data_IF_904769709415
#
_entry.id   IF_904769709415
#
_cell.length_a   1.000
_cell.length_b   1.000
_cell.length_c   1.000
_cell.angle_alpha   90.00
_cell.angle_beta   90.00
_cell.angle_gamma   90.00
#
_symmetry.space_group_name_H-M   'P 1'
#
loop_
_entity.id
_entity.type
_entity.pdbx_description
1 polymer ?
#
# COMPACT_ATOMS: atom_id res chain seq x y z
N UNK A 1 1.82 10.60 66.12
CA UNK A 1 2.81 9.48 65.54
C UNK A 1 2.02 9.50 64.40
N UNK A 2 3.19 10.81 63.63
CA UNK A 2 3.40 11.13 62.28
C UNK A 2 4.34 10.40 61.06
N UNK A 3 3.62 9.75 60.21
CA UNK A 3 5.01 9.01 59.11
C UNK A 3 6.31 10.16 58.31
N UNK A 4 7.02 9.52 58.21
CA UNK A 4 8.57 9.84 57.31
C UNK A 4 8.19 10.19 56.00
N UNK A 5 8.15 11.71 55.26
CA UNK A 5 8.11 11.94 54.43
C UNK A 5 9.80 10.87 53.51
N UNK A 6 8.96 10.13 52.17
CA UNK A 6 10.27 9.64 51.40
C UNK A 6 10.46 10.73 50.47
N UNK A 7 12.23 11.43 50.94
CA UNK A 7 12.03 12.26 49.32
C UNK A 7 12.76 10.82 48.26
N UNK A 8 11.90 11.15 46.96
CA UNK A 8 12.32 10.80 46.09
C UNK A 8 13.14 11.61 44.95
N UNK A 9 14.49 11.01 45.04
CA UNK A 9 15.47 11.54 44.08
C UNK A 9 15.55 10.82 42.29
N UNK A 10 15.38 12.29 41.35
CA UNK A 10 14.89 11.89 39.96
C UNK A 10 16.16 11.43 39.52
N UNK A 11 15.80 10.61 38.60
CA UNK A 11 16.83 9.69 37.23
C UNK A 11 17.29 10.56 36.77
N UNK A 12 18.89 10.84 36.27
CA UNK A 12 19.22 11.35 34.81
C UNK A 12 18.47 11.73 33.88
N UNK A 13 18.17 12.76 33.55
CA UNK A 13 17.91 12.80 31.96
C UNK A 13 18.85 12.22 30.63
N UNK A 14 18.19 11.61 29.62
CA UNK A 14 19.09 10.73 28.59
C UNK A 14 19.11 12.15 27.84
N UNK A 15 19.91 12.60 27.30
CA UNK A 15 19.60 13.30 26.41
C UNK A 15 19.90 12.42 24.82
N UNK A 16 19.61 12.88 23.38
CA UNK A 16 19.87 12.05 22.22
C UNK A 16 20.23 13.49 21.86
N UNK A 17 22.00 13.59 21.82
CA UNK A 17 22.80 13.61 20.70
C UNK A 17 22.74 13.25 20.17
N UNK A 18 23.06 13.02 18.29
CA UNK A 18 23.68 12.74 17.02
C UNK A 18 22.73 13.46 16.11
N UNK A 19 23.05 14.35 15.87
CA UNK A 19 23.02 14.97 14.33
C UNK A 19 23.61 14.83 13.19
N UNK A 20 23.47 13.71 12.64
CA UNK A 20 24.34 13.71 11.06
C UNK A 20 23.88 14.89 10.30
N UNK A 21 24.66 15.99 10.05
CA UNK A 21 24.72 16.52 9.29
C UNK A 21 25.34 16.26 7.52
N UNK A 22 24.02 16.21 6.78
CA UNK A 22 24.54 16.24 5.15
C UNK A 22 24.21 17.32 4.40
N UNK A 23 25.54 18.00 3.69
CA UNK A 23 26.04 19.24 3.42
C UNK A 23 24.63 19.85 2.12
N UNK A 24 24.34 20.94 2.14
CA UNK A 24 24.14 21.53 0.44
C UNK A 24 25.32 21.91 0.46
N UNK A 25 24.76 21.72 -1.54
CA UNK A 25 25.43 22.12 -2.25
C UNK A 25 24.47 22.80 -3.07
N UNK A 26 24.58 23.94 -3.23
CA UNK A 26 24.26 25.12 -4.22
C UNK A 26 24.63 25.09 -5.67
N UNK A 27 23.87 25.49 -6.10
CA UNK A 27 23.78 25.73 -8.01
C UNK A 27 24.30 27.21 -8.07
N UNK A 28 25.43 27.33 -9.14
CA UNK A 28 24.93 28.66 -10.07
C UNK A 28 25.93 28.38 -11.31
N UNK A 29 25.38 28.85 -12.60
CA UNK A 29 24.16 30.02 -12.70
C UNK A 29 24.34 30.45 -14.33
N UNK A 30 23.21 30.68 -15.13
CA UNK A 30 23.43 31.93 -16.20
C UNK A 30 22.15 31.48 -16.75
N UNK A 31 21.33 33.03 -17.10
CA UNK A 31 20.83 34.20 -17.87
C UNK A 31 20.26 33.54 -19.73
N UNK A 32 19.15 34.03 -19.31
CA UNK A 32 17.95 33.97 -20.36
C UNK A 32 18.57 35.24 -21.44
N UNK A 33 17.49 35.62 -22.73
CA UNK A 33 16.87 35.89 -22.72
C UNK A 33 15.45 35.84 -24.19
N UNK A 34 14.32 36.04 -23.18
CA UNK A 34 12.91 36.80 -24.69
C UNK A 34 12.55 36.37 -25.73
N UNK A 35 11.72 36.32 -26.55
CA UNK A 35 10.93 37.30 -26.94
C UNK A 35 9.42 36.54 -27.84
N UNK A 36 8.02 37.85 -27.42
CA UNK A 36 7.26 38.16 -28.23
C UNK A 36 6.14 37.41 -28.72
N UNK A 37 5.10 38.13 -28.81
CA UNK A 37 3.40 37.67 -29.10
C UNK A 37 3.64 37.44 -31.10
N UNK A 38 2.24 37.04 -31.52
CA UNK A 38 1.59 37.78 -32.45
C UNK A 38 0.36 36.86 -32.27
N UNK A 39 -0.98 37.15 -32.70
CA UNK A 39 -2.26 36.71 -32.75
C UNK A 39 -2.64 36.76 -34.13
N UNK A 40 -3.49 35.71 -34.31
CA UNK A 40 -4.93 36.09 -35.41
C UNK A 40 -6.08 35.16 -35.05
N UNK A 41 -7.15 35.32 -34.97
CA UNK A 41 -8.29 34.99 -35.28
C UNK A 41 -8.60 34.54 -36.32
N UNK A 42 -9.74 33.66 -36.31
CA UNK A 42 -10.96 33.19 -37.77
C UNK A 42 -11.36 31.48 -37.04
N UNK A 43 -12.83 31.51 -37.07
CA UNK A 43 -13.46 30.30 -36.54
C UNK A 43 -13.99 28.95 -37.35
N UNK A 44 -14.73 28.12 -36.98
CA UNK A 44 -14.72 26.95 -36.06
C UNK A 44 -14.65 25.83 -36.29
N UNK A 45 -13.77 25.51 -35.50
CA UNK A 45 -14.01 23.65 -36.28
C UNK A 45 -14.02 22.66 -34.37
N UNK A 46 -14.42 21.82 -35.21
CA UNK A 46 -15.02 20.84 -33.71
C UNK A 46 -13.85 19.53 -33.49
N UNK A 47 -13.23 20.08 -31.72
CA UNK A 47 -11.94 19.58 -31.58
C UNK A 47 -12.40 19.13 -30.51
N UNK A 48 -12.17 17.27 -30.60
CA UNK A 48 -12.24 16.26 -29.88
C UNK A 48 -11.05 16.91 -27.82
N UNK A 49 -11.42 17.00 -27.38
CA UNK A 49 -10.43 17.60 -26.07
C UNK A 49 -9.08 16.55 -25.90
N UNK A 50 -8.56 16.81 -27.17
CA UNK A 50 -7.03 16.74 -26.96
C UNK A 50 -6.43 17.42 -26.07
N UNK A 51 -6.79 17.26 -24.07
CA UNK A 51 -5.70 18.18 -23.49
C UNK A 51 -4.06 17.52 -23.85
N UNK A 52 -3.31 18.06 -23.63
CA UNK A 52 -2.11 18.12 -23.77
C UNK A 52 -1.74 16.86 -22.72
N UNK A 53 -1.36 16.01 -22.79
CA UNK A 53 -0.83 14.51 -21.49
C UNK A 53 0.27 15.74 -20.83
N UNK A 54 0.24 16.26 -20.20
CA UNK A 54 1.01 16.71 -18.87
C UNK A 54 2.57 15.52 -18.46
N UNK A 55 3.63 15.57 -18.64
CA UNK A 55 4.20 14.69 -17.64
C UNK A 55 4.05 14.10 -16.35
N UNK A 56 3.29 14.73 -15.91
CA UNK A 56 2.33 14.26 -14.41
C UNK A 56 1.77 13.46 -14.91
N UNK A 57 0.53 13.58 -15.74
CA UNK A 57 -0.27 12.19 -16.09
C UNK A 57 0.49 11.34 -16.90
N UNK A 58 1.35 11.44 -17.70
CA UNK A 58 2.42 10.40 -17.96
C UNK A 58 2.92 9.76 -16.93
N UNK A 59 3.90 10.33 -16.03
CA UNK A 59 4.01 9.84 -14.97
C UNK A 59 3.26 9.06 -14.08
N UNK A 60 2.04 9.21 -13.76
CA UNK A 60 1.07 8.72 -12.98
C UNK A 60 0.44 7.50 -13.84
N UNK A 61 0.14 7.48 -14.98
CA UNK A 61 -0.26 6.23 -15.96
C UNK A 61 1.34 5.43 -16.01
N UNK A 62 2.31 5.84 -15.83
CA UNK A 62 3.47 4.76 -15.84
C UNK A 62 3.83 4.39 -14.59
N UNK A 63 3.23 4.98 -13.19
CA UNK A 63 3.39 4.15 -12.15
C UNK A 63 2.28 3.34 -12.01
N UNK A 64 0.87 3.71 -12.49
CA UNK A 64 -0.15 2.88 -12.58
C UNK A 64 0.18 1.48 -13.72
N UNK A 65 0.70 1.72 -14.87
CA UNK A 65 1.28 0.60 -15.15
C UNK A 65 2.35 -0.24 -15.19
N UNK A 66 3.42 0.57 -14.29
CA UNK A 66 4.42 -0.34 -13.68
C UNK A 66 4.14 -0.58 -12.42
N UNK A 67 2.92 -0.48 -11.33
CA UNK A 67 2.25 -1.11 -10.49
C UNK A 67 1.46 -2.02 -10.52
N UNK A 68 0.82 -1.67 -11.98
CA UNK A 68 -0.24 -2.98 -12.43
C UNK A 68 0.80 -4.15 -12.91
N UNK A 69 1.67 -3.59 -13.56
CA UNK A 69 2.74 -4.85 -13.85
C UNK A 69 3.25 -5.72 -12.90
N UNK A 70 3.87 -4.66 -11.72
CA UNK A 70 4.35 -4.66 -10.55
C UNK A 70 3.33 -6.29 -9.67
N UNK A 71 2.35 -6.16 -9.73
CA UNK A 71 1.10 -6.11 -9.09
C UNK A 71 0.28 -8.04 -9.86
N UNK A 72 0.52 -7.36 -11.26
CA UNK A 72 0.51 -8.47 -12.31
C UNK A 72 1.51 -9.89 -12.15
N UNK A 73 2.60 -9.32 -12.22
CA UNK A 73 4.45 -10.29 -12.27
C UNK A 73 4.30 -10.83 -10.38
N UNK A 74 3.91 -10.07 -9.68
CA UNK A 74 3.68 -10.86 -8.26
C UNK A 74 2.42 -11.80 -8.13
N UNK A 75 1.34 -11.32 -8.65
CA UNK A 75 0.25 -12.41 -8.66
C UNK A 75 0.27 -13.29 -10.13
N UNK A 76 1.12 -13.29 -10.50
CA UNK A 76 1.31 -13.96 -11.65
C UNK A 76 2.37 -15.13 -11.30
N UNK A 77 3.22 -14.63 -10.33
CA UNK A 77 4.12 -15.83 -9.22
C UNK A 77 3.34 -16.35 -8.60
N UNK A 78 1.86 -16.47 -7.82
CA UNK A 78 1.06 -16.93 -7.04
C UNK A 78 0.23 -17.97 -8.27
N UNK A 79 0.71 -18.25 -9.48
CA UNK A 79 0.15 -19.35 -10.08
C UNK A 79 0.85 -19.95 -10.39
N UNK A 80 2.26 -20.46 -10.85
CA UNK A 80 2.74 -21.47 -11.17
C UNK A 80 2.90 -23.09 -10.93
N UNK A 81 1.87 -23.33 -9.72
CA UNK A 81 1.29 -24.55 -9.46
C UNK A 81 -0.46 -24.89 -9.93
N UNK A 82 -0.68 -24.48 -10.64
CA UNK A 82 -1.81 -25.14 -11.06
C UNK A 82 -0.90 -26.28 -12.28
N UNK A 83 -1.24 -27.97 -11.63
CA UNK A 83 -0.91 -28.91 -12.94
C UNK A 83 -1.67 -28.35 -13.86
N UNK A 84 -0.54 -29.13 -15.37
CA UNK A 84 -1.09 -29.16 -16.82
C UNK A 84 -2.74 -28.54 -17.11
N UNK A 85 -3.37 -27.44 -17.18
CA UNK A 85 -4.42 -27.67 -17.64
C UNK A 85 -4.31 -27.38 -18.89
N UNK A 86 -4.55 -28.14 -20.04
CA UNK A 86 -4.97 -27.67 -21.53
C UNK A 86 -4.94 -27.00 -21.88
N UNK A 87 -4.33 -26.56 -22.55
CA UNK A 87 -4.28 -25.18 -23.20
C UNK A 87 -5.67 -24.51 -23.48
N UNK A 88 -6.30 -23.23 -22.72
CA UNK A 88 -7.58 -22.97 -22.56
C UNK A 88 -7.56 -22.51 -24.11
N UNK A 89 -9.25 -23.13 -24.94
CA UNK A 89 -9.62 -22.27 -25.84
C UNK A 89 -9.41 -20.66 -25.66
N UNK A 90 -9.51 -19.90 -26.62
CA UNK A 90 -9.46 -18.28 -26.69
C UNK A 90 -10.45 -18.03 -25.65
N UNK A 91 -10.68 -17.37 -24.50
CA UNK A 91 -11.57 -17.06 -24.23
C UNK A 91 -11.63 -15.99 -24.41
N UNK A 92 -13.04 -15.78 -25.03
CA UNK A 92 -14.35 -14.46 -25.61
C UNK A 92 -14.19 -13.82 -24.23
N UNK A 93 -13.48 -12.78 -24.21
CA UNK A 93 -13.93 -11.52 -22.81
C UNK A 93 -15.46 -11.81 -22.61
N UNK A 94 -15.52 -12.43 -21.14
CA UNK A 94 -16.41 -12.46 -19.89
C UNK A 94 -17.00 -11.02 -19.87
N UNK A 95 -18.12 -10.63 -19.94
CA UNK A 95 -18.87 -9.04 -19.73
C UNK A 95 -17.89 -9.10 -18.00
N UNK A 96 -17.21 -8.17 -18.06
CA UNK A 96 -16.52 -8.09 -16.91
C UNK A 96 -17.43 -7.69 -15.53
N UNK A 97 -17.14 -8.62 -14.58
CA UNK A 97 -18.08 -8.27 -13.29
C UNK A 97 -18.31 -6.60 -13.20
N UNK A 98 -19.54 -6.32 -12.89
CA UNK A 98 -19.47 -4.53 -12.39
C UNK A 98 -19.33 -4.75 -11.57
N UNK A 99 -18.97 -3.06 -10.88
CA UNK A 99 -18.35 -3.16 -9.79
C UNK A 99 -19.23 -1.47 -8.88
N UNK A 100 -19.44 -1.76 -8.00
CA UNK A 100 -21.01 -0.83 -7.05
C UNK A 100 -19.62 -0.33 -6.18
N UNK A 101 -19.82 1.33 -5.99
CA UNK A 101 -19.63 2.21 -5.14
C UNK A 101 -20.71 2.45 -3.99
N UNK A 102 -20.00 1.92 -2.53
CA UNK A 102 -21.12 2.60 -1.97
C UNK A 102 -20.35 3.39 -0.93
N UNK A 103 -21.06 4.30 -0.04
CA UNK A 103 -20.36 5.31 0.37
C UNK A 103 -21.16 4.68 2.30
N UNK A 104 -20.62 4.67 3.15
CA UNK A 104 -20.11 4.42 4.34
C UNK A 104 -20.33 5.46 5.31
N UNK A 105 -21.36 5.40 6.60
CA UNK A 105 -21.71 6.65 7.04
C UNK A 105 -21.20 5.41 8.59
N UNK A 106 -21.21 6.33 9.72
CA UNK A 106 -20.83 6.31 10.87
C UNK A 106 -20.02 4.56 11.44
N UNK A 107 -18.72 4.80 10.61
CA UNK A 107 -17.70 4.03 10.79
C UNK A 107 -16.90 4.80 12.44
N UNK A 108 -17.36 4.57 13.48
CA UNK A 108 -16.47 5.07 15.00
C UNK A 108 -15.08 4.97 14.79
N UNK A 109 -14.95 3.99 14.35
CA UNK A 109 -13.11 3.80 14.19
C UNK A 109 -12.80 5.57 13.52
N UNK A 110 -13.24 6.57 12.65
CA UNK A 110 -13.36 7.22 11.96
C UNK A 110 -13.59 9.01 12.61
N UNK A 111 -14.08 8.27 13.64
CA UNK A 111 -15.30 9.42 14.34
C UNK A 111 -14.09 10.77 15.42
N UNK A 112 -12.69 10.68 15.17
CA UNK A 112 -11.76 11.90 15.37
C UNK A 112 -11.31 12.84 14.10
N UNK A 113 -11.63 12.29 12.80
CA UNK A 113 -11.55 12.95 11.61
C UNK A 113 -12.48 13.75 11.03
N UNK A 114 -14.18 13.32 11.71
CA UNK A 114 -15.03 13.19 11.27
C UNK A 114 -15.94 14.60 12.00
N UNK A 115 -15.79 16.22 12.06
CA UNK A 115 -17.11 16.74 12.46
C UNK A 115 -17.96 17.36 11.03
N UNK A 116 -17.31 17.05 10.01
CA UNK A 116 -18.03 17.43 8.60
C UNK A 116 -18.04 17.08 7.17
N UNK A 117 -17.52 15.87 7.72
CA UNK A 117 -18.69 14.74 6.32
C UNK A 117 -19.30 14.15 6.63
N UNK A 118 -20.14 14.00 5.10
CA UNK A 118 -21.95 13.14 5.29
C UNK A 118 -21.21 11.80 5.35
N UNK A 119 -20.00 11.35 4.77
CA UNK A 119 -19.61 9.83 4.38
C UNK A 119 -18.20 10.01 5.05
N UNK A 120 -17.72 8.52 6.52
CA UNK A 120 -16.87 8.02 6.74
C UNK A 120 -15.72 7.60 5.44
N UNK A 121 -16.59 6.44 4.89
CA UNK A 121 -16.12 6.29 3.61
C UNK A 121 -16.17 5.86 2.30
N UNK A 122 -15.81 5.26 1.33
CA UNK A 122 -16.35 4.92 0.34
C UNK A 122 -15.76 3.40 -0.02
N UNK A 123 -16.88 2.18 -0.08
CA UNK A 123 -16.31 1.18 -0.58
C UNK A 123 -17.06 0.78 -1.93
N UNK A 124 -15.54 -0.04 -2.60
CA UNK A 124 -16.12 -0.75 -3.56
C UNK A 124 -16.20 -2.17 -3.87
N UNK A 125 -17.44 -2.61 -3.89
CA UNK A 125 -17.77 -3.77 -4.08
C UNK A 125 -17.94 -4.70 -5.27
N UNK A 126 -17.10 -5.36 -5.72
CA UNK A 126 -17.13 -6.42 -6.98
C UNK A 126 -18.98 -7.15 -6.65
N UNK A 127 -19.59 -6.98 -7.90
CA UNK A 127 -20.81 -7.54 -8.15
C UNK A 127 -20.55 -9.47 -7.64
N UNK A 128 -19.56 -9.94 -8.37
CA UNK A 128 -19.74 -10.89 -7.76
C UNK A 128 -19.25 -11.35 -6.32
N UNK A 129 -18.25 -10.35 -5.50
CA UNK A 129 -18.26 -10.44 -4.07
C UNK A 129 -19.92 -10.31 -3.14
N UNK A 130 -20.53 -9.02 -3.86
CA UNK A 130 -22.03 -9.45 -3.37
C UNK A 130 -22.90 -10.36 -3.60
N UNK A 131 -22.73 -11.46 -4.57
CA UNK A 131 -23.19 -12.66 -4.66
C UNK A 131 -22.66 -13.92 -3.82
N UNK A 132 -22.20 -14.03 -2.91
CA UNK A 132 -21.36 -15.31 -2.93
C UNK A 132 -22.14 -15.39 -1.56
N UNK A 133 -22.08 -16.79 -1.21
CA UNK A 133 -22.67 -17.41 -0.03
C UNK A 133 -22.65 -16.55 1.33
N UNK A 134 -23.71 -17.08 1.95
CA UNK A 134 -23.34 -16.71 3.52
C UNK A 134 -21.67 -17.16 4.30
N UNK A 135 -21.79 -16.19 5.09
CA UNK A 135 -20.75 -16.68 5.86
C UNK A 135 -19.35 -16.73 5.66
N UNK A 136 -19.29 -15.88 3.69
CA UNK A 136 -18.27 -15.80 3.42
C UNK A 136 -17.12 -15.13 4.20
N UNK A 137 -15.84 -15.48 3.57
CA UNK A 137 -14.77 -14.63 3.86
C UNK A 137 -14.10 -13.80 2.56
N UNK A 138 -13.68 -12.74 2.96
CA UNK A 138 -13.61 -11.93 2.14
C UNK A 138 -11.78 -10.60 2.66
N UNK A 139 -11.47 -10.14 1.25
CA UNK A 139 -10.27 -9.88 1.46
C UNK A 139 -10.62 -8.66 1.32
N UNK A 140 -9.69 -7.27 2.25
CA UNK A 140 -10.00 -5.74 2.39
C UNK A 140 -8.77 -4.94 1.95
N UNK A 141 -8.94 -4.37 0.73
CA UNK A 141 -7.78 -3.39 0.43
C UNK A 141 -8.10 -2.25 0.67
N UNK A 142 -7.57 -1.55 1.86
CA UNK A 142 -7.37 -0.25 2.51
C UNK A 142 -6.58 0.88 1.86
N UNK A 143 -7.18 1.71 1.18
CA UNK A 143 -6.64 2.79 0.64
C UNK A 143 -6.19 3.95 1.19
N UNK A 144 -5.65 4.63 1.55
CA UNK A 144 -5.28 5.82 2.43
C UNK A 144 -5.02 7.09 1.70
N UNK A 145 -5.73 8.24 0.59
CA UNK A 145 -5.40 8.64 -0.10
C UNK A 145 -4.07 9.94 0.52
N UNK A 146 -3.64 10.17 -0.65
CA UNK A 146 -2.59 11.93 -0.64
C UNK A 146 -3.19 13.09 -0.11
N UNK A 147 -2.48 13.82 0.46
CA UNK A 147 -2.47 15.40 0.26
C UNK A 147 -3.19 15.93 -1.08
N UNK A 148 -4.07 16.73 -0.92
CA UNK A 148 -4.75 16.84 -2.55
C UNK A 148 -5.08 18.21 -2.63
N UNK A 149 -4.17 18.77 -3.58
CA UNK A 149 -4.50 20.44 -4.07
C UNK A 149 -4.16 20.30 -5.65
N UNK A 150 -5.03 20.07 -6.40
CA UNK A 150 -6.00 20.88 -6.49
C UNK A 150 -7.09 19.88 -6.03
N UNK A 151 -7.61 18.89 -6.39
CA UNK A 151 -8.38 18.06 -6.49
C UNK A 151 -8.99 18.10 -4.91
N UNK A 152 -10.52 17.45 -4.65
CA UNK A 152 -10.86 17.48 -3.36
C UNK A 152 -11.21 16.10 -2.82
N UNK A 153 -10.48 14.69 -2.50
CA UNK A 153 -10.73 13.52 -2.54
C UNK A 153 -11.34 13.66 -0.92
N UNK A 154 -11.36 14.56 -0.51
CA UNK A 154 -12.36 14.77 1.11
C UNK A 154 -13.42 14.97 0.89
N UNK A 155 -13.85 15.33 -0.45
CA UNK A 155 -14.88 16.50 -0.71
C UNK A 155 -15.82 15.36 -1.36
N UNK A 156 -15.23 14.55 -2.29
CA UNK A 156 -15.25 13.51 -3.91
C UNK A 156 -16.05 12.35 -2.44
N UNK A 157 -15.00 11.68 -1.68
CA UNK A 157 -15.16 10.51 -0.95
C UNK A 157 -16.20 10.83 0.25
N UNK A 158 -16.14 11.82 0.90
CA UNK A 158 -16.56 12.44 2.63
C UNK A 158 -17.92 12.88 1.98
N UNK A 159 -18.21 13.96 0.96
CA UNK A 159 -19.46 14.57 0.65
C UNK A 159 -20.41 14.05 -0.34
N UNK A 160 -19.60 13.63 -1.49
CA UNK A 160 -20.09 12.70 -2.66
C UNK A 160 -20.73 11.53 -2.71
N UNK A 161 -19.52 11.20 -1.97
CA UNK A 161 -19.54 9.47 -1.53
C UNK A 161 -19.07 9.16 -3.08
N UNK A 162 -18.28 9.03 -3.64
CA UNK A 162 -17.40 8.66 -4.82
C UNK A 162 -16.28 8.81 -4.92
N UNK A 163 -15.57 7.42 -5.46
CA UNK A 163 -14.27 7.26 -5.51
C UNK A 163 -13.58 8.17 -6.66
N UNK A 164 -12.76 8.89 -6.50
CA UNK A 164 -11.73 9.80 -7.49
C UNK A 164 -11.37 8.79 -8.94
N UNK A 165 -11.76 9.35 -9.89
CA UNK A 165 -11.90 8.86 -11.04
C UNK A 165 -10.18 8.34 -11.16
N UNK A 166 -9.34 9.08 -11.28
CA UNK A 166 -7.80 9.41 -11.19
C UNK A 166 -7.66 8.09 -10.06
N UNK A 167 -7.90 7.54 -9.15
CA UNK A 167 -7.63 6.19 -8.85
C UNK A 167 -7.81 5.17 -9.50
N UNK A 168 -8.44 4.87 -10.41
CA UNK A 168 -9.12 3.88 -11.63
C UNK A 168 -9.21 3.17 -10.60
N UNK A 169 -9.48 3.15 -9.17
CA UNK A 169 -9.36 1.42 -8.50
C UNK A 169 -11.39 0.87 -8.36
N UNK A 170 -11.79 1.54 -9.21
CA UNK A 170 -12.95 0.05 -9.90
C UNK A 170 -12.23 -0.37 -10.77
N UNK A 171 -12.19 0.40 -11.99
CA UNK A 171 -11.27 -0.82 -13.11
C UNK A 171 -9.88 -1.95 -12.69
N UNK A 172 -9.67 -1.44 -11.61
CA UNK A 172 -8.48 -2.14 -11.12
C UNK A 172 -8.77 -3.51 -10.36
N UNK A 173 -9.31 -3.02 -9.20
CA UNK A 173 -10.47 -4.16 -8.47
C UNK A 173 -11.54 -5.22 -9.36
N UNK A 174 -11.85 -4.66 -10.84
CA UNK A 174 -12.51 -5.57 -11.79
C UNK A 174 -11.91 -6.03 -12.49
N UNK A 175 -10.63 -5.55 -12.66
CA UNK A 175 -9.39 -6.59 -13.34
C UNK A 175 -8.94 -7.91 -12.27
N UNK A 176 -8.80 -7.23 -11.45
CA UNK A 176 -7.99 -8.18 -10.37
C UNK A 176 -9.72 -9.77 -10.26
N UNK A 177 -10.75 -9.27 -9.92
CA UNK A 177 -11.73 -10.12 -9.53
C UNK A 177 -12.21 -11.08 -10.78
N UNK A 178 -12.18 -10.23 -11.84
CA UNK A 178 -12.06 -10.94 -13.20
C UNK A 178 -11.36 -11.83 -13.79
N UNK A 179 -9.51 -11.79 -13.52
CA UNK A 179 -9.09 -12.91 -13.26
C UNK A 179 -8.42 -13.86 -12.28
N UNK A 180 -9.29 -13.22 -11.18
CA UNK A 180 -9.04 -14.15 -9.93
C UNK A 180 -10.39 -14.45 -9.42
N UNK A 181 -11.24 -15.34 -9.91
CA UNK A 181 -12.70 -14.96 -9.34
C UNK A 181 -12.47 -16.15 -8.22
N UNK A 182 -11.62 -16.45 -7.31
CA UNK A 182 -11.33 -17.39 -6.24
C UNK A 182 -10.88 -16.52 -5.49
N UNK A 183 -10.60 -15.51 -5.23
CA UNK A 183 -10.18 -14.21 -4.16
C UNK A 183 -11.31 -13.16 -4.30
N UNK A 184 -12.50 -13.18 -3.56
CA UNK A 184 -13.22 -12.05 -3.19
C UNK A 184 -12.74 -10.70 -2.66
N UNK A 185 -12.69 -9.75 -3.09
CA UNK A 185 -11.96 -8.86 -2.67
C UNK A 185 -13.13 -7.61 -3.08
N UNK A 186 -13.06 -6.89 -1.90
CA UNK A 186 -13.32 -5.18 -1.65
C UNK A 186 -12.59 -4.57 -1.91
N UNK A 187 -12.34 -3.19 -1.83
CA UNK A 187 -12.10 -1.67 -1.70
C UNK A 187 -12.52 -0.93 -0.92
N UNK A 188 -11.85 -0.28 -0.03
CA UNK A 188 -12.21 0.36 1.04
C UNK A 188 -10.91 2.00 1.14
N UNK A 189 -11.80 2.98 1.17
CA UNK A 189 -11.61 4.24 0.80
C UNK A 189 -12.33 4.93 2.00
N UNK A 190 -11.43 5.31 3.23
CA UNK A 190 -11.53 6.15 4.60
C UNK A 190 -11.36 7.34 3.39
N UNK A 191 -11.98 8.20 4.42
CA UNK A 191 -12.06 9.78 4.05
C UNK A 191 -10.91 10.17 5.20
N UNK A 192 -9.85 10.42 4.43
CA UNK A 192 -8.64 11.90 4.99
C UNK A 192 -9.29 13.04 5.05
N UNK A 193 -8.84 13.82 6.37
CA UNK A 193 -8.72 15.41 6.53
C UNK A 193 -7.20 15.79 6.03
N UNK A 194 -7.56 16.48 4.96
CA UNK A 194 -6.16 17.32 4.19
C UNK A 194 -6.06 18.32 5.48
N UNK A 195 -4.48 18.89 5.54
CA UNK A 195 -4.24 19.75 6.74
C UNK A 195 -3.51 20.92 6.56
N UNK A 196 -3.12 22.35 6.88
CA UNK A 196 -2.32 22.76 5.77
C UNK A 196 -1.74 23.89 7.15
N UNK A 197 -0.09 23.82 7.23
CA UNK A 197 0.32 24.64 8.45
C UNK A 197 1.11 25.36 8.20
N UNK A 198 1.28 26.84 8.36
CA UNK A 198 2.70 27.90 7.92
C UNK A 198 4.00 27.38 8.55
N UNK A 199 4.98 27.34 8.26
CA UNK A 199 5.82 27.07 8.71
C UNK A 199 6.98 28.36 7.90
N UNK A 200 7.49 29.14 9.05
CA UNK A 200 8.61 30.22 8.83
C UNK A 200 10.09 29.36 7.95
N UNK A 201 10.45 30.32 7.04
CA UNK A 201 11.30 30.00 6.37
C UNK A 201 12.68 31.03 7.21
N UNK A 202 13.67 30.17 6.48
CA UNK A 202 15.22 30.82 6.98
C UNK A 202 15.38 32.47 6.45
N UNK A 203 14.62 32.73 5.64
CA UNK A 203 14.49 34.16 4.43
C UNK A 203 13.67 34.84 4.85
N UNK A 204 12.72 34.67 6.22
CA UNK A 204 11.58 35.58 6.42
C UNK A 204 10.38 35.25 5.92
N UNK A 205 10.19 34.79 4.65
CA UNK A 205 9.19 33.97 4.25
C UNK A 205 8.60 32.85 5.04
N UNK A 206 7.20 32.74 4.39
CA UNK A 206 6.37 31.67 4.76
C UNK A 206 6.09 30.69 3.92
N UNK A 207 6.55 29.38 4.35
CA UNK A 207 5.83 27.89 3.31
C UNK A 207 4.75 27.33 3.94
N UNK A 208 3.87 26.87 2.89
CA UNK A 208 2.68 26.24 3.89
C UNK A 208 2.98 24.95 3.47
N UNK A 209 2.98 23.81 4.36
CA UNK A 209 3.18 22.32 4.41
C UNK A 209 1.37 21.87 4.51
N UNK A 210 1.34 20.84 3.65
CA UNK A 210 0.42 20.36 3.22
C UNK A 210 0.34 18.94 3.79
N UNK A 211 -0.57 18.27 4.80
CA UNK A 211 -0.16 16.91 4.79
C UNK A 211 -1.89 16.53 4.79
N UNK A 212 -1.98 15.15 5.00
CA UNK A 212 -3.12 14.27 4.97
C UNK A 212 -3.35 14.01 6.29
N UNK A 213 -4.13 13.54 7.34
CA UNK A 213 -4.65 12.56 8.33
C UNK A 213 -5.93 12.02 8.41
N UNK A 214 -5.71 10.67 8.73
CA UNK A 214 -6.75 9.88 9.27
C UNK A 214 -6.91 9.82 10.44
N UNK A 215 -6.92 10.42 11.42
CA UNK A 215 -7.17 10.44 13.03
C UNK A 215 -6.23 9.11 13.71
N UNK A 216 -5.57 8.69 13.02
CA UNK A 216 -4.49 7.11 13.55
C UNK A 216 -5.45 6.10 14.21
N UNK A 217 -7.00 5.74 13.37
CA UNK A 217 -7.76 5.13 13.23
C UNK A 217 -6.85 3.33 13.41
N UNK A 218 -7.94 2.36 14.76
CA UNK A 218 -7.62 1.48 14.59
C UNK A 218 -8.27 0.44 13.23
N UNK A 219 -7.59 0.06 12.21
CA UNK A 219 -7.60 -0.51 11.27
C UNK A 219 -8.50 -1.88 11.34
N UNK A 220 -8.40 -2.51 12.35
CA UNK A 220 -8.95 -3.77 12.37
C UNK A 220 -10.94 -3.52 12.93
N UNK A 221 -11.11 -2.77 13.47
CA UNK A 221 -12.00 -1.71 13.85
C UNK A 221 -12.69 -0.97 12.47
N UNK A 222 -12.17 -0.48 12.09
CA UNK A 222 -12.20 0.05 10.58
C UNK A 222 -13.12 -1.19 9.32
N UNK A 223 -11.86 -2.12 9.58
CA UNK A 223 -12.80 -3.25 8.51
C UNK A 223 -13.88 -4.08 9.03
N UNK A 224 -13.99 -4.61 10.22
CA UNK A 224 -14.62 -4.95 10.60
C UNK A 224 -16.53 -4.53 10.62
N UNK A 225 -16.43 -2.89 11.45
CA UNK A 225 -17.40 -2.07 10.88
C UNK A 225 -17.75 -1.86 9.60
N UNK A 226 -16.90 -1.82 8.35
CA UNK A 226 -17.01 -1.35 6.79
C UNK A 226 -17.74 -2.99 6.54
N UNK A 227 -17.28 -4.13 7.25
CA UNK A 227 -18.28 -5.22 6.30
C UNK A 227 -19.59 -5.26 7.43
N UNK A 228 -19.49 -5.34 8.18
CA UNK A 228 -21.11 -4.80 9.02
C UNK A 228 -21.88 -3.59 8.61
N UNK A 229 -21.48 -2.75 7.90
CA UNK A 229 -22.25 -2.16 7.11
C UNK A 229 -22.90 -2.48 6.00
N UNK A 230 -22.01 -2.85 5.08
CA UNK A 230 -22.08 -3.10 4.41
C UNK A 230 -22.98 -4.35 3.55
N UNK A 231 -22.91 -5.20 5.03
CA UNK A 231 -24.19 -6.38 5.38
C UNK A 231 -25.39 -5.46 5.59
N UNK A 232 -25.23 -4.63 6.77
CA UNK A 232 -26.69 -4.45 6.86
C UNK A 232 -27.76 -3.53 5.47
N UNK A 233 -26.42 -2.87 4.97
CA UNK A 233 -26.86 -2.50 3.49
C UNK A 233 -27.53 -3.25 2.91
N UNK A 234 -27.45 -4.80 2.57
CA UNK A 234 -26.95 -5.83 1.94
C UNK A 234 -26.67 -5.70 0.34
N UNK A 235 -25.03 -5.27 0.77
CA UNK A 235 -24.15 -5.18 -0.06
C UNK A 235 -23.56 -6.07 -0.02
N UNK A 236 -23.54 -7.03 1.28
CA UNK A 236 -22.39 -8.00 1.30
C UNK A 236 -23.40 -9.02 1.55
N UNK A 237 -22.91 -10.25 1.31
CA UNK A 237 -24.11 -11.60 2.08
C UNK A 237 -24.00 -11.38 4.27
N UNK A 238 -25.01 -11.81 4.00
CA UNK A 238 -24.74 -12.05 5.63
C UNK A 238 -23.96 -13.31 6.36
N UNK A 239 -23.32 -12.77 7.24
CA UNK A 239 -22.30 -13.33 8.03
C UNK A 239 -21.24 -13.13 7.28
N UNK A 240 -20.79 -12.57 6.09
CA UNK A 240 -19.64 -12.21 5.77
C UNK A 240 -18.80 -11.26 6.77
N UNK A 241 -16.99 -12.24 6.64
CA UNK A 241 -16.03 -11.47 7.25
C UNK A 241 -14.85 -11.07 6.61
N UNK A 242 -14.34 -10.27 6.95
CA UNK A 242 -12.91 -10.11 6.66
C UNK A 242 -11.77 -11.08 7.24
N UNK A 243 -10.92 -11.81 6.39
CA UNK A 243 -10.16 -12.66 6.06
C UNK A 243 -8.62 -12.68 5.94
N UNK A 244 -8.40 -11.57 4.93
CA UNK A 244 -7.35 -10.89 5.07
C UNK A 244 -7.92 -9.03 4.89
N UNK A 245 -6.63 -8.10 4.98
CA UNK A 245 -6.31 -6.76 4.92
C UNK A 245 -5.02 -6.28 4.42
N UNK A 246 -4.89 -6.06 3.08
CA UNK A 246 -3.84 -5.34 1.85
C UNK A 246 -3.76 -3.57 2.40
N UNK A 247 -3.02 -2.97 3.24
CA UNK A 247 -2.88 -1.55 3.29
C UNK A 247 -2.11 -1.28 2.31
N UNK A 248 -2.87 0.34 1.45
CA UNK A 248 -1.93 0.77 0.31
C UNK A 248 -2.13 2.18 0.61
N UNK A 249 -1.45 2.89 0.43
CA UNK A 249 -1.41 4.59 0.40
C UNK A 249 -0.70 5.47 -0.74
N UNK A 250 -1.08 6.36 -0.81
CA UNK A 250 -0.41 6.99 -1.83
C UNK A 250 0.34 8.78 -1.27
N UNK A 251 1.58 9.16 -1.27
CA UNK A 251 1.86 10.50 -1.09
C UNK A 251 1.34 10.43 0.43
N UNK A 252 1.03 11.61 0.97
CA UNK A 252 1.14 11.68 2.61
C UNK A 252 0.52 10.49 2.94
N UNK A 253 -0.46 9.93 2.46
CA UNK A 253 -1.56 8.66 3.31
C UNK A 253 -0.20 7.31 4.28
N UNK A 254 1.01 7.79 3.51
CA UNK A 254 2.20 6.70 3.71
C UNK A 254 2.16 7.10 5.46
N UNK A 255 2.52 8.34 5.46
CA UNK A 255 2.37 8.72 7.17
C UNK A 255 1.99 7.96 8.12
N UNK A 256 0.51 7.82 7.65
CA UNK A 256 -0.30 7.09 8.62
C UNK A 256 -0.32 5.64 8.66
N UNK A 257 -0.17 4.96 7.25
CA UNK A 257 -0.31 3.66 6.80
C UNK A 257 0.61 2.38 7.50
N UNK A 258 1.94 2.90 8.27
CA UNK A 258 2.76 2.20 9.01
C UNK A 258 1.73 2.12 10.42
N UNK A 259 1.42 3.64 10.91
CA UNK A 259 0.19 2.98 12.11
C UNK A 259 -0.74 2.19 12.30
N UNK A 260 -1.62 2.70 10.95
CA UNK A 260 -2.57 1.87 10.59
C UNK A 260 -2.40 0.22 10.45
N UNK A 261 -0.83 -0.07 9.99
CA UNK A 261 -0.62 -1.88 9.69
C UNK A 261 -0.28 -1.90 11.27
N UNK A 262 -0.05 -1.76 12.44
CA UNK A 262 0.05 -2.02 13.61
C UNK A 262 -0.89 -2.14 14.89
N UNK A 263 -1.90 -1.88 13.65
CA UNK A 263 -3.28 -1.96 14.44
C UNK A 263 -3.86 -3.45 14.10
N UNK A 264 -3.66 -4.21 12.68
CA UNK A 264 -4.01 -5.67 12.50
C UNK A 264 -3.05 -6.53 13.45
N UNK A 265 -4.32 -7.55 13.32
CA UNK A 265 -3.13 -9.08 14.02
C UNK A 265 -2.65 -9.12 12.60
N UNK A 266 -1.24 -9.52 13.14
CA UNK A 266 -0.38 -10.65 12.06
C UNK A 266 -1.06 -11.68 11.22
N UNK A 267 -2.03 -12.09 11.34
CA UNK A 267 -2.62 -12.69 10.38
C UNK A 267 -3.58 -12.29 9.37
N UNK A 268 -3.89 -10.95 9.86
CA UNK A 268 -4.94 -10.25 8.89
C UNK A 268 -4.03 -9.37 8.19
N UNK A 269 -2.70 -8.70 8.34
CA UNK A 269 -2.20 -8.25 7.26
C UNK A 269 -1.63 -8.76 5.99
N UNK A 270 -1.75 -9.18 5.12
CA UNK A 270 -1.31 -9.67 4.01
C UNK A 270 -0.27 -9.42 3.34
N UNK A 271 -0.40 -7.54 3.16
CA UNK A 271 0.49 -7.06 1.79
C UNK A 271 -0.14 -5.55 2.29
N UNK A 272 1.26 -4.89 1.82
CA UNK A 272 1.40 -3.40 1.57
C UNK A 272 1.65 -2.92 0.60
N UNK A 273 1.27 -1.90 -0.34
CA UNK A 273 1.24 -1.19 -1.31
C UNK A 273 1.52 0.81 -0.93
N UNK A 274 2.59 0.39 -1.25
CA UNK A 274 3.72 1.92 -0.87
C UNK A 274 3.21 2.98 -2.24
N UNK A 275 2.59 3.66 -2.85
CA UNK A 275 2.77 4.56 -3.56
C UNK A 275 3.23 5.80 -3.54
N UNK A 276 4.67 6.26 -3.55
CA UNK A 276 4.70 7.81 -3.81
C UNK A 276 5.17 8.26 -1.62
N UNK A 277 4.95 7.08 -1.01
CA UNK A 277 4.27 6.82 0.00
C UNK A 277 5.57 7.06 1.01
N UNK A 278 6.35 6.75 0.84
CA UNK A 278 7.54 6.88 1.73
C UNK A 278 8.34 8.07 2.13
N UNK A 279 7.76 8.76 2.98
CA UNK A 279 8.22 10.57 3.65
C UNK A 279 8.98 10.43 4.35
N UNK A 280 10.98 10.53 4.22
CA UNK A 280 11.32 10.90 5.12
C UNK A 280 11.67 9.86 6.56
N UNK A 281 10.68 8.60 6.24
CA UNK A 281 9.90 7.46 7.72
C UNK A 281 10.99 6.71 7.04
N UNK A 282 12.01 6.12 6.03
CA UNK A 282 12.61 5.14 5.97
C UNK A 282 13.24 4.20 7.19
N UNK A 283 13.45 5.18 8.02
CA UNK A 283 13.63 4.50 9.77
C UNK A 283 12.81 3.89 10.26
N UNK A 284 11.29 4.22 10.11
CA UNK A 284 10.41 2.84 10.23
C UNK A 284 9.93 2.19 9.15
N UNK A 285 10.31 2.23 8.18
CA UNK A 285 9.67 0.92 7.20
C UNK A 285 10.99 0.13 6.73
N UNK A 286 11.93 0.36 6.93
CA UNK A 286 12.66 -0.44 7.03
C UNK A 286 13.30 -1.71 7.77
N UNK A 287 13.00 -1.11 9.63
CA UNK A 287 12.59 -2.35 10.30
C UNK A 287 11.61 -3.10 10.53
N UNK A 288 10.38 -2.94 10.18
CA UNK A 288 8.70 -3.27 9.55
C UNK A 288 9.16 -3.97 8.62
N UNK A 289 9.75 -4.06 7.29
CA UNK A 289 10.08 -5.08 6.40
C UNK A 289 10.89 -5.90 6.61
N UNK A 290 12.68 -4.75 7.27
CA UNK A 290 13.46 -6.69 7.56
C UNK A 290 12.46 -7.51 8.91
N UNK A 291 11.59 -7.06 9.71
CA UNK A 291 10.99 -7.81 10.67
C UNK A 291 9.98 -8.69 9.87
N UNK A 292 9.29 -8.32 8.83
CA UNK A 292 8.57 -9.28 8.01
C UNK A 292 9.26 -10.60 6.88
N UNK A 293 10.72 -9.93 6.50
CA UNK A 293 11.31 -11.19 5.65
C UNK A 293 11.71 -11.78 7.19
N UNK A 294 11.98 -11.35 8.27
CA UNK A 294 12.07 -12.78 9.01
C UNK A 294 11.53 -13.23 9.81
N UNK A 295 10.05 -13.31 9.74
CA UNK A 295 9.23 -13.75 10.17
C UNK A 295 8.92 -14.57 8.99
N UNK A 296 8.84 -14.67 7.55
CA UNK A 296 9.27 -15.24 6.68
C UNK A 296 10.37 -16.38 6.47
N UNK A 297 11.64 -16.15 7.08
CA UNK A 297 12.91 -16.99 7.11
C UNK A 297 12.49 -17.85 8.07
N UNK A 298 11.81 -17.26 9.24
CA UNK A 298 11.91 -18.19 10.48
C UNK A 298 10.38 -19.43 9.91
N UNK A 299 9.27 -19.12 9.28
CA UNK A 299 8.43 -19.65 8.67
C UNK A 299 9.28 -20.61 7.85
N UNK A 300 9.76 -20.49 6.66
CA UNK A 300 10.61 -21.41 6.23
C UNK A 300 11.38 -22.19 6.86
N UNK A 301 11.64 -21.86 8.23
CA UNK A 301 13.01 -22.90 8.54
C UNK A 301 12.19 -24.16 9.37
N UNK A 302 10.82 -23.59 9.65
CA UNK A 302 9.69 -24.56 10.27
C UNK A 302 9.06 -25.47 9.27
N UNK A 303 9.31 -25.37 8.18
CA UNK A 303 8.41 -25.87 6.53
C UNK A 303 9.68 -26.92 5.90
N UNK A 304 10.74 -26.22 6.67
CA UNK A 304 11.85 -27.60 6.38
C UNK A 304 12.23 -28.78 6.18
N UNK A 305 12.47 -29.70 5.47
CA UNK A 305 12.88 -30.80 5.34
C UNK A 305 14.20 -31.29 6.75
N UNK A 306 14.15 -32.53 7.98
CA UNK A 306 15.13 -33.01 8.21
C UNK A 306 16.41 -33.39 7.18
N UNK A 307 17.63 -33.35 7.93
CA UNK A 307 19.20 -33.07 6.90
C UNK A 307 19.36 -34.34 6.47
N UNK A 308 18.49 -35.55 7.12
CA UNK A 308 18.30 -36.78 6.61
C UNK A 308 17.48 -37.44 5.76
N UNK A 309 16.35 -36.44 5.18
CA UNK A 309 15.58 -36.59 4.20
C UNK A 309 15.47 -37.46 3.79
N UNK A 310 14.19 -38.16 2.92
CA UNK A 310 14.30 -38.61 1.68
C UNK A 310 13.95 -37.53 0.53
N UNK A 311 14.54 -37.79 -0.70
CA UNK A 311 14.29 -37.52 -1.57
C UNK A 311 12.76 -36.46 -1.85
N UNK A 312 11.36 -37.64 -1.78
CA UNK A 312 10.51 -36.99 -1.74
C UNK A 312 9.71 -36.44 -0.30
N UNK A 313 10.63 -36.71 0.85
CA UNK A 313 10.22 -35.27 1.78
C UNK A 313 10.55 -34.19 1.56
N UNK A 314 12.38 -34.07 1.07
CA UNK A 314 12.44 -32.83 0.81
C UNK A 314 11.66 -31.89 -0.17
N UNK A 315 11.23 -33.00 -1.53
CA UNK A 315 9.90 -32.10 -2.25
C UNK A 315 9.04 -31.65 -1.21
N UNK A 316 8.34 -32.46 -0.30
CA UNK A 316 7.34 -32.41 -0.18
C UNK A 316 7.29 -31.01 0.45
N UNK A 317 8.45 -31.04 1.62
CA UNK A 317 8.84 -29.68 2.60
C UNK A 317 9.17 -28.27 1.14
N UNK A 318 10.01 -28.31 0.35
CA UNK A 318 9.89 -27.50 -1.05
C UNK A 318 8.26 -27.15 -1.62
N UNK A 319 7.51 -27.80 -2.07
CA UNK A 319 6.45 -27.48 -1.99
C UNK A 319 5.99 -26.41 -0.82
N UNK A 320 5.70 -27.08 0.64
CA UNK A 320 5.12 -26.64 1.68
C UNK A 320 5.50 -25.41 1.71
N UNK A 321 6.85 -25.07 1.49
CA UNK A 321 7.69 -23.94 1.38
C UNK A 321 7.23 -22.65 0.28
N UNK A 322 7.12 -23.31 -0.65
CA UNK A 322 6.79 -22.63 -1.92
C UNK A 322 5.11 -22.12 -1.63
N UNK A 323 4.24 -22.84 -1.44
CA UNK A 323 2.76 -22.72 -1.08
C UNK A 323 3.02 -21.36 -0.02
N UNK A 324 3.59 -21.66 1.19
CA UNK A 324 3.74 -20.37 2.04
C UNK A 324 4.45 -19.28 1.30
N UNK A 325 5.54 -19.16 0.59
CA UNK A 325 5.69 -17.67 -0.12
C UNK A 325 4.32 -17.46 -0.86
N UNK A 326 4.02 -17.90 -2.03
CA UNK A 326 3.18 -17.74 -2.49
C UNK A 326 1.66 -17.26 -2.24
N UNK A 327 1.36 -18.36 -1.09
CA UNK A 327 0.05 -17.87 -0.70
C UNK A 327 -0.11 -17.14 0.64
N UNK A 328 1.18 -16.91 1.40
CA UNK A 328 0.42 -16.82 3.08
C UNK A 328 1.64 -15.56 3.13
N UNK A 329 2.77 -15.51 2.86
CA UNK A 329 3.80 -14.63 3.10
C UNK A 329 3.55 -13.10 2.95
N UNK A 330 3.66 -11.89 3.64
CA UNK A 330 3.18 -10.72 3.60
C UNK A 330 3.78 -10.36 2.39
N UNK A 331 2.98 -9.49 1.62
CA UNK A 331 3.63 -8.67 0.57
C UNK A 331 4.12 -7.53 0.54
N UNK A 332 5.00 -7.11 -0.19
CA UNK A 332 5.23 -5.48 -0.12
C UNK A 332 5.96 -5.08 -1.49
N UNK A 333 4.87 -4.01 -2.02
CA UNK A 333 5.23 -3.25 -2.92
C UNK A 333 5.34 -2.13 -3.13
N UNK A 334 6.80 -1.59 -3.27
CA UNK A 334 6.83 -0.06 -3.29
C UNK A 334 6.82 0.89 -4.85
N UNK A 335 6.19 1.82 -5.24
CA UNK A 335 6.39 2.20 -6.25
C UNK A 335 6.77 3.88 -6.28
N UNK A 336 7.63 4.39 -7.08
CA UNK A 336 8.03 5.73 -6.70
C UNK A 336 8.49 6.25 -8.16
N UNK A 337 7.90 7.75 -8.03
CA UNK A 337 8.14 8.44 -9.21
C UNK A 337 9.36 9.58 -8.66
N UNK A 338 9.52 10.38 -9.71
CA UNK A 338 11.46 11.11 -9.61
C UNK A 338 11.39 11.48 -8.09
N UNK A 339 10.58 12.37 -7.74
CA UNK A 339 10.25 13.01 -6.27
C UNK A 339 10.97 11.75 -4.95
N UNK A 340 10.17 10.42 -5.18
CA UNK A 340 10.63 9.47 -4.43
C UNK A 340 11.89 8.55 -4.67
N UNK A 341 12.58 8.58 -5.53
CA UNK A 341 12.91 7.78 -6.28
C UNK A 341 14.32 7.06 -4.96
N UNK A 342 14.96 8.29 -4.46
CA UNK A 342 16.19 8.31 -3.84
C UNK A 342 16.00 7.43 -2.25
N UNK A 343 14.76 7.52 -1.99
CA UNK A 343 14.13 7.24 -0.40
C UNK A 343 13.86 5.47 -1.02
N UNK A 344 13.24 5.15 -1.78
CA UNK A 344 12.75 3.86 -2.27
C UNK A 344 14.10 3.17 -2.81
N UNK A 345 14.80 3.58 -3.50
CA UNK A 345 16.41 3.22 -4.20
C UNK A 345 17.03 2.82 -2.71
N UNK A 346 17.07 3.85 -1.36
CA UNK A 346 18.15 3.93 -0.36
C UNK A 346 17.04 1.94 0.62
N UNK A 347 15.68 2.00 0.63
CA UNK A 347 14.89 0.57 1.23
C UNK A 347 15.28 -0.49 0.04
N UNK A 348 15.63 -0.57 -0.79
CA UNK A 348 15.71 -1.38 -1.86
C UNK A 348 17.34 -1.91 -1.63
N UNK A 349 18.69 -0.99 -1.35
CA UNK A 349 19.79 -1.37 -1.34
C UNK A 349 19.84 -1.92 -0.41
N UNK A 350 19.06 -1.31 1.13
CA UNK A 350 19.04 -1.94 2.25
C UNK A 350 18.70 -3.49 2.22
N UNK A 351 17.61 -3.64 1.47
CA UNK A 351 17.12 -5.45 0.96
C UNK A 351 17.80 -5.64 0.66
N UNK A 352 18.35 -5.51 -0.20
CA UNK A 352 19.05 -6.52 -1.46
C UNK A 352 20.50 -6.52 -1.27
N UNK A 353 20.89 -5.41 -0.88
CA UNK A 353 22.43 -4.38 -1.09
C UNK A 353 22.59 -3.25 -2.18
N UNK A 354 23.76 -2.92 -2.17
CA UNK A 354 23.74 -1.97 -3.50
C UNK A 354 24.91 -1.09 -3.38
N UNK A 355 25.98 -1.00 -4.34
CA UNK A 355 26.99 -0.26 -3.84
C UNK A 355 28.01 -1.08 -2.94
N UNK A 356 28.28 -0.29 -2.09
CA UNK A 356 29.55 -1.36 -0.86
C UNK A 356 28.73 -1.52 0.23
N UNK A 357 27.06 -1.28 0.23
CA UNK A 357 26.45 -1.94 1.68
C UNK A 357 26.15 -3.51 1.00
N UNK A 358 26.15 -4.25 2.23
CA UNK A 358 25.12 -5.62 2.23
C UNK A 358 24.28 -5.35 2.63
N UNK A 359 22.73 -5.62 2.11
CA UNK A 359 21.66 -6.34 2.45
C UNK A 359 20.68 -7.34 2.82
N UNK A 360 20.17 -6.61 4.06
CA UNK A 360 19.40 -7.93 4.73
C UNK A 360 19.62 -9.17 3.75
N UNK A 361 19.33 -9.61 2.19
CA UNK A 361 18.73 -10.54 1.45
C UNK A 361 20.61 -11.26 1.45
N UNK A 362 21.49 -10.36 1.34
CA UNK A 362 23.04 -11.05 1.49
C UNK A 362 23.22 -11.56 2.83
N UNK A 363 23.05 -10.99 3.94
CA UNK A 363 23.55 -11.37 5.28
C UNK A 363 22.56 -12.55 5.71
N UNK A 364 21.87 -12.61 5.09
CA UNK A 364 20.72 -13.94 5.40
C UNK A 364 20.61 -15.01 4.61
N UNK A 365 21.58 -14.55 3.04
CA UNK A 365 21.92 -15.95 2.33
C UNK A 365 22.38 -16.86 2.80
N UNK A 366 23.10 -17.72 4.04
CA UNK A 366 23.75 -18.69 4.39
C UNK A 366 22.59 -18.92 5.23
N UNK A 367 21.55 -18.79 5.80
CA UNK A 367 20.42 -19.13 6.40
C UNK A 367 19.44 -19.87 5.45
N UNK A 368 19.55 -18.93 4.54
CA UNK A 368 18.44 -19.08 3.33
C UNK A 368 18.96 -20.46 2.80
N UNK A 369 20.20 -20.81 2.20
CA UNK A 369 20.68 -21.87 1.53
C UNK A 369 20.93 -22.75 2.57
N UNK A 370 20.82 -23.07 3.84
CA UNK A 370 20.50 -23.64 4.80
C UNK A 370 18.97 -24.18 4.99
N UNK A 371 18.05 -23.63 5.04
CA UNK A 371 16.24 -23.86 4.82
C UNK A 371 15.93 -24.23 3.62
N UNK A 372 16.71 -23.74 2.27
CA UNK A 372 16.17 -24.52 1.23
C UNK A 372 16.84 -25.46 0.47
N UNK A 373 17.58 -25.46 0.71
CA UNK A 373 18.65 -26.64 0.41
C UNK A 373 18.82 -26.55 -1.13
N UNK A 374 18.30 -27.82 -1.70
CA UNK A 374 18.93 -27.43 -3.07
C UNK A 374 17.88 -26.92 -3.87
N UNK A 375 16.84 -26.86 -3.47
CA UNK A 375 15.52 -25.83 -3.88
C UNK A 375 16.22 -24.31 -3.72
N UNK A 376 16.94 -24.03 -3.39
CA UNK A 376 17.40 -22.39 -2.77
C UNK A 376 17.39 -21.28 -4.09
N UNK A 377 17.84 -21.75 -4.90
CA UNK A 377 17.28 -20.95 -6.51
C UNK A 377 15.64 -20.39 -6.69
N UNK A 378 15.23 -21.97 -6.28
CA UNK A 378 13.56 -21.15 -6.78
C UNK A 378 12.83 -20.86 -5.59
N UNK A 379 13.13 -20.86 -4.43
CA UNK A 379 12.71 -20.20 -3.53
C UNK A 379 12.94 -18.80 -3.53
N UNK A 380 14.69 -18.46 -3.58
CA UNK A 380 15.19 -17.23 -4.01
C UNK A 380 13.81 -16.03 -4.58
N UNK A 381 13.80 -17.07 -5.87
CA UNK A 381 12.72 -16.08 -6.86
C UNK A 381 11.73 -15.60 -6.59
N UNK A 382 10.82 -16.25 -5.69
CA UNK A 382 9.71 -16.25 -5.34
C UNK A 382 9.06 -15.36 -3.82
#
# INVERSE_FOLDING_TARGET
MTAPKRLATPLPTIEPESRVAFVNARLSSSKTPSAKRAAKTLAPTVHPSSSPITVEHAILDLQRTAGNAAVTNLLSALQRDSAVATKPAAATPAASPGVETVPIDRLGALAEVVPKHKYDAVAIVPKAVASLPADSQISVLVHLHGINIPYSYEGDLGIKGKVPPEYNMEEQLRAYVGNKGDTPMIGLLPVGKTTSREIPQKDGTKKTLHGVTFGGFNTEDLVDQAIARLVAMKQLPEGSKANGVVMSAHSGGGLDMLRATSTLTKKRLVGMFAFESINNDLGAYLPFLTKKLADALDALDQLRAPADASPAAAEAAFQAQRKYLTQEAFRYVGESGATYRSVYRLLHDAIYGGGKQKGWMVENEPKLRKVAGSHYDEIRTL
#
